data_IF_773745057029
#
_entry.id   IF_773745057029
#
_cell.length_a   1.000
_cell.length_b   1.000
_cell.length_c   1.000
_cell.angle_alpha   90.00
_cell.angle_beta   90.00
_cell.angle_gamma   90.00
#
_symmetry.space_group_name_H-M   'P 1'
#
loop_
_entity.id
_entity.type
_entity.pdbx_description
1 polymer ?
#
# COMPACT_ATOMS: atom_id res chain seq x y z
N UNK A 1 -5.30 -11.08 -4.69
CA UNK A 1 -4.78 -11.36 -3.59
C UNK A 1 -7.09 -12.06 -3.28
N UNK A 2 -7.13 -13.14 -2.54
CA UNK A 2 -8.22 -13.57 -2.39
C UNK A 2 -8.05 -14.19 -1.34
N UNK A 3 -6.96 -14.23 -0.79
CA UNK A 3 -6.62 -14.77 0.81
C UNK A 3 -6.77 -13.84 2.26
N UNK A 4 -7.75 -14.26 3.22
CA UNK A 4 -7.70 -13.35 3.92
C UNK A 4 -7.17 -14.07 5.53
N UNK A 5 -6.29 -13.30 6.44
CA UNK A 5 -5.34 -13.65 7.34
C UNK A 5 -6.13 -14.22 8.16
N UNK A 6 -6.40 -15.33 8.70
CA UNK A 6 -6.60 -16.38 9.71
C UNK A 6 -7.09 -15.49 10.93
N UNK A 7 -7.96 -15.49 12.00
CA UNK A 7 -8.46 -14.70 12.97
C UNK A 7 -8.88 -13.37 12.51
N UNK A 8 -8.83 -12.63 11.45
CA UNK A 8 -9.35 -11.38 10.95
C UNK A 8 -10.62 -11.87 10.33
N UNK A 9 -11.38 -10.39 10.45
CA UNK A 9 -12.69 -9.99 10.10
C UNK A 9 -12.60 -8.76 8.99
N UNK A 10 -12.82 -8.54 7.69
CA UNK A 10 -12.86 -7.33 6.02
C UNK A 10 -13.87 -6.54 6.72
N UNK A 11 -13.33 -5.39 7.19
CA UNK A 11 -13.97 -4.38 6.98
C UNK A 11 -14.33 -3.55 5.43
N UNK A 12 -13.58 -3.60 5.25
CA UNK A 12 -13.67 -3.02 3.50
C UNK A 12 -12.56 -3.67 2.29
N UNK A 13 -12.79 -3.39 0.93
CA UNK A 13 -12.15 -4.70 0.34
C UNK A 13 -12.20 -3.61 -1.08
N UNK A 14 -11.26 -3.50 -1.83
CA UNK A 14 -11.03 -2.92 -3.25
C UNK A 14 -10.03 -3.71 -4.08
N UNK A 15 -10.48 -3.58 -5.49
CA UNK A 15 -9.54 -3.99 -6.33
C UNK A 15 -9.40 -2.28 -7.48
N UNK A 16 -8.26 -2.54 -7.82
CA UNK A 16 -8.27 -1.31 -9.05
C UNK A 16 -7.26 -1.91 -10.23
N UNK A 17 -7.78 -1.94 -11.33
CA UNK A 17 -6.60 -2.59 -12.64
C UNK A 17 -6.59 -0.88 -13.78
N UNK A 18 -5.23 -0.64 -13.41
CA UNK A 18 -5.07 0.60 -14.28
C UNK A 18 -3.67 0.22 -15.20
N UNK A 19 -4.53 0.80 -16.69
CA UNK A 19 -3.19 0.54 -17.65
C UNK A 19 -2.21 1.24 -17.23
N UNK A 20 -2.57 2.45 -17.03
CA UNK A 20 -1.09 3.15 -16.74
C UNK A 20 -1.49 3.95 -14.84
N UNK A 21 -0.74 3.45 -14.17
CA UNK A 21 -0.86 4.01 -12.44
C UNK A 21 -0.39 5.01 -12.55
N UNK A 22 0.28 5.98 -13.34
CA UNK A 22 0.26 7.46 -13.11
C UNK A 22 -1.17 8.55 -13.78
N UNK A 23 -2.30 7.67 -14.15
CA UNK A 23 -3.37 8.12 -14.26
C UNK A 23 -4.06 8.61 -12.96
N UNK A 24 -3.85 7.80 -11.52
CA UNK A 24 -4.01 8.44 -10.29
C UNK A 24 -3.59 9.00 -9.65
N UNK A 25 -1.86 10.07 -10.62
CA UNK A 25 -1.64 11.29 -9.37
C UNK A 25 -1.85 12.40 -9.73
N UNK A 26 -2.88 12.55 -8.10
CA UNK A 26 -3.35 13.55 -8.27
C UNK A 26 -3.38 14.46 -6.52
N UNK A 27 -1.83 14.81 -6.77
CA UNK A 27 -1.83 16.66 -6.53
C UNK A 27 -0.08 16.84 -6.71
N UNK A 28 -0.09 17.84 -6.07
CA UNK A 28 1.46 18.80 -6.07
C UNK A 28 2.45 18.36 -5.19
N UNK A 29 2.08 18.42 -4.20
CA UNK A 29 3.26 18.43 -2.81
C UNK A 29 3.73 17.10 -2.95
N UNK A 30 3.24 15.93 -3.47
CA UNK A 30 3.67 14.28 -4.15
C UNK A 30 3.65 14.13 -5.25
N UNK A 31 3.35 14.79 -6.09
CA UNK A 31 3.97 14.78 -7.68
C UNK A 31 5.12 13.97 -8.02
N UNK A 32 6.18 13.90 -6.83
CA UNK A 32 7.45 13.04 -7.02
C UNK A 32 7.71 11.04 -7.02
N UNK A 33 6.30 11.27 -5.94
CA UNK A 33 5.79 9.91 -5.68
C UNK A 33 5.90 8.81 -6.86
N UNK A 34 6.28 7.72 -6.76
CA UNK A 34 6.13 6.49 -7.53
C UNK A 34 4.38 6.37 -8.17
N UNK A 35 4.33 6.65 -9.37
CA UNK A 35 3.07 6.31 -9.89
C UNK A 35 1.98 5.02 -9.27
N UNK A 36 3.09 3.72 -9.04
CA UNK A 36 2.72 2.86 -8.66
C UNK A 36 1.97 3.03 -6.81
N UNK A 37 2.48 4.18 -6.19
CA UNK A 37 1.87 4.29 -4.48
C UNK A 37 0.73 4.95 -5.06
N UNK A 38 0.75 5.63 -6.21
CA UNK A 38 -0.49 6.36 -6.43
C UNK A 38 -1.97 5.48 -6.37
N UNK A 39 -1.44 4.69 -7.45
CA UNK A 39 -2.31 3.47 -7.50
C UNK A 39 -3.19 2.71 -6.06
N UNK A 40 -2.08 2.29 -5.53
CA UNK A 40 -1.77 2.14 -3.96
C UNK A 40 -2.73 3.22 -3.09
N UNK A 41 -2.59 4.10 -3.13
CA UNK A 41 -3.46 5.34 -2.57
C UNK A 41 -5.09 5.10 -3.38
N UNK A 42 -5.50 5.17 -4.18
CA UNK A 42 -6.98 5.22 -4.74
C UNK A 42 -7.27 3.67 -4.09
N UNK A 43 -6.64 2.22 -4.02
CA UNK A 43 -6.65 1.32 -4.31
C UNK A 43 -7.23 1.33 -2.29
N UNK A 44 -6.53 2.28 -1.43
CA UNK A 44 -6.82 2.40 0.08
C UNK A 44 -7.99 2.58 0.23
N UNK A 45 -8.07 4.37 -0.60
CA UNK A 45 -9.35 5.16 -0.91
C UNK A 45 -10.59 4.26 -1.16
N UNK A 46 -10.63 3.26 -2.25
CA UNK A 46 -11.60 2.76 -2.28
C UNK A 46 -11.97 2.04 -1.30
N UNK A 47 -11.06 1.01 -0.34
CA UNK A 47 -11.27 0.28 0.52
C UNK A 47 -11.84 0.34 1.58
N UNK A 48 -11.72 1.95 1.51
CA UNK A 48 -12.01 2.75 2.89
C UNK A 48 -13.54 2.85 3.27
N UNK A 49 -14.32 3.36 1.65
CA UNK A 49 -15.34 3.74 1.70
C UNK A 49 -16.66 3.39 2.96
N UNK A 50 -16.76 2.63 3.02
CA UNK A 50 -18.05 2.02 4.11
C UNK A 50 -17.24 2.15 5.38
N UNK A 51 -15.97 2.13 5.58
CA UNK A 51 -15.79 2.10 6.63
C UNK A 51 -14.19 3.38 7.52
N UNK A 52 -13.91 4.44 6.90
CA UNK A 52 -13.29 5.31 7.22
C UNK A 52 -13.58 5.79 8.35
N UNK A 53 -14.46 6.06 8.94
CA UNK A 53 -14.88 6.87 10.19
C UNK A 53 -14.74 5.90 11.29
N UNK A 54 -14.07 4.44 11.13
CA UNK A 54 -14.14 3.25 12.65
C UNK A 54 -12.40 3.59 11.92
N UNK A 55 -12.12 3.37 11.10
CA UNK A 55 -10.54 2.59 11.08
C UNK A 55 -9.54 4.23 11.40
N UNK A 56 -9.64 5.67 10.97
CA UNK A 56 -9.46 6.87 11.05
C UNK A 56 -9.34 6.87 12.74
N UNK A 57 -10.63 6.90 12.97
CA UNK A 57 -10.40 7.44 14.79
C UNK A 57 -9.11 6.29 15.36
N UNK A 58 -8.88 5.20 15.07
CA UNK A 58 -8.19 4.80 15.34
C UNK A 58 -6.25 4.92 14.23
N UNK A 59 -6.50 6.08 13.58
CA UNK A 59 -4.95 6.49 12.84
C UNK A 59 -3.92 6.19 13.26
N UNK A 60 -3.41 6.19 14.71
CA UNK A 60 -2.04 5.79 15.53
C UNK A 60 -2.10 4.46 15.83
N UNK A 61 -3.46 3.73 15.51
CA UNK A 61 -3.57 2.47 15.90
C UNK A 61 -3.96 1.65 14.60
N UNK A 62 -3.60 2.22 13.65
CA UNK A 62 -3.90 1.55 11.59
C UNK A 62 -2.59 1.11 10.98
N UNK A 63 -1.83 0.31 10.97
CA UNK A 63 -0.98 0.04 10.19
C UNK A 63 -1.30 -0.32 8.97
N UNK A 64 -0.42 -0.31 7.90
CA UNK A 64 -0.16 -0.19 6.69
C UNK A 64 0.68 -1.37 5.92
N UNK A 65 0.03 -2.79 5.54
CA UNK A 65 1.67 -3.66 4.80
C UNK A 65 1.08 -3.93 3.02
N UNK A 66 2.17 -3.04 2.51
CA UNK A 66 2.10 -3.67 1.48
C UNK A 66 2.91 -4.76 0.74
N UNK A 67 2.70 -5.27 -0.32
CA UNK A 67 3.31 -6.76 -0.92
C UNK A 67 3.69 -6.27 -2.26
N UNK A 68 4.79 -6.48 -3.01
CA UNK A 68 4.85 -6.18 -4.06
C UNK A 68 6.20 -6.33 -4.94
N UNK A 69 6.24 -7.21 -5.80
CA UNK A 69 7.84 -7.59 -6.56
C UNK A 69 8.02 -6.52 -6.94
N UNK A 70 7.67 -5.65 -7.75
CA UNK A 70 8.24 -4.45 -8.53
C UNK A 70 8.68 -3.22 -7.88
N UNK A 71 7.84 -3.00 -6.12
CA UNK A 71 7.80 -1.70 -5.65
C UNK A 71 7.76 -0.51 -6.72
N UNK A 72 8.85 0.21 -6.61
CA UNK A 72 9.00 1.78 -7.17
C UNK A 72 10.24 1.32 -8.26
N UNK A 73 9.89 0.20 -8.86
CA UNK A 73 10.93 0.18 -10.15
C UNK A 73 10.74 1.09 -11.19
N UNK A 74 9.61 1.44 -11.38
CA UNK A 74 9.69 1.84 -12.95
C UNK A 74 10.11 3.89 -12.28
N UNK A 75 9.89 4.34 -11.27
CA UNK A 75 10.44 5.54 -10.89
C UNK A 75 11.81 5.17 -10.74
N UNK A 76 12.44 4.22 -10.48
CA UNK A 76 13.67 3.87 -10.55
C UNK A 76 14.80 3.78 -11.84
N UNK A 77 14.22 3.11 -12.92
CA UNK A 77 14.47 3.05 -14.33
C UNK A 77 13.98 4.37 -14.64
N UNK A 78 13.14 5.07 -14.83
CA UNK A 78 13.33 6.52 -14.87
C UNK A 78 14.42 7.02 -14.55
N UNK A 79 14.81 7.52 -13.20
CA UNK A 79 15.94 7.97 -12.81
C UNK A 79 16.91 7.24 -13.58
N UNK A 80 17.39 5.92 -13.68
CA UNK A 80 18.61 5.86 -14.35
C UNK A 80 18.48 6.39 -15.87
N UNK A 81 17.46 6.45 -16.48
CA UNK A 81 17.28 6.91 -17.98
C UNK A 81 17.60 8.09 -18.31
N UNK A 82 17.32 9.19 -16.63
CA UNK A 82 17.83 10.71 -16.83
C UNK A 82 19.29 10.88 -16.75
N UNK A 83 20.14 9.94 -16.49
CA UNK A 83 21.43 10.01 -15.79
C UNK A 83 22.83 10.57 -16.94
N UNK A 84 22.00 10.24 -18.14
CA UNK A 84 23.25 10.53 -19.30
C UNK A 84 22.42 12.14 -19.57
N UNK A 85 21.57 12.80 -19.39
CA UNK A 85 21.12 13.95 -19.26
C UNK A 85 21.21 14.78 -18.35
N UNK A 86 22.08 14.49 -17.18
CA UNK A 86 22.97 15.32 -15.97
C UNK A 86 21.52 16.22 -15.14
N UNK A 87 20.28 15.88 -15.56
CA UNK A 87 19.05 16.01 -15.20
C UNK A 87 17.87 15.66 -14.11
N UNK A 88 18.46 15.33 -12.83
CA UNK A 88 17.10 14.45 -12.16
C UNK A 88 16.81 15.75 -10.96
N UNK A 89 15.68 15.43 -10.55
CA UNK A 89 15.37 16.17 -9.39
C UNK A 89 15.62 15.57 -8.01
N UNK A 90 16.23 15.80 -7.10
CA UNK A 90 16.34 15.03 -5.96
C UNK A 90 15.00 14.53 -5.36
N UNK A 91 13.96 14.99 -5.69
CA UNK A 91 13.17 14.93 -5.25
C UNK A 91 12.50 13.18 -5.78
N UNK A 92 12.73 13.01 -7.01
CA UNK A 92 12.89 12.02 -7.77
C UNK A 92 12.98 10.45 -6.54
N UNK A 93 14.19 10.90 -5.99
CA UNK A 93 15.17 10.02 -4.84
C UNK A 93 14.14 9.40 -4.03
N UNK A 94 13.41 10.75 -3.39
CA UNK A 94 12.29 9.68 -2.60
C UNK A 94 11.25 9.15 -3.45
N UNK A 95 10.51 9.52 -4.05
CA UNK A 95 9.66 9.01 -4.89
C UNK A 95 10.13 7.55 -5.37
N UNK A 96 11.68 7.02 -5.47
CA UNK A 96 12.45 5.67 -5.73
C UNK A 96 12.19 4.68 -4.51
N UNK A 97 11.98 5.21 -3.20
CA UNK A 97 12.06 4.65 -2.26
C UNK A 97 10.33 3.25 -2.14
N UNK A 98 11.22 2.48 -1.91
CA UNK A 98 9.17 1.19 -2.50
C UNK A 98 8.92 1.14 -1.09
N UNK A 99 9.28 2.02 -0.05
CA UNK A 99 8.16 1.86 1.20
C UNK A 99 7.51 3.01 0.78
N UNK A 100 7.89 4.22 -0.36
CA UNK A 100 6.80 5.15 -0.61
C UNK A 100 4.96 4.62 -1.02
N UNK A 101 5.05 3.26 -1.73
CA UNK A 101 3.72 2.80 -1.58
C UNK A 101 3.34 2.44 -0.32
N UNK A 102 3.75 1.98 0.82
CA UNK A 102 2.76 2.49 2.58
C UNK A 102 2.64 3.35 2.62
N UNK A 103 4.06 3.86 2.82
CA UNK A 103 4.10 5.65 2.93
C UNK A 103 3.06 6.81 2.50
N UNK A 104 2.66 6.46 0.94
CA UNK A 104 1.62 7.46 0.35
C UNK A 104 0.28 7.42 1.03
N UNK A 105 -0.41 6.58 1.01
CA UNK A 105 -1.79 6.08 1.85
C UNK A 105 -1.67 6.41 3.10
N UNK A 106 -0.55 6.17 4.22
CA UNK A 106 -0.62 6.66 5.58
C UNK A 106 -0.42 7.80 5.73
N UNK A 107 0.37 8.68 4.72
CA UNK A 107 -0.08 10.12 5.13
C UNK A 107 -0.76 11.24 4.72
N UNK A 108 -1.17 10.14 3.60
CA UNK A 108 -3.14 10.41 3.07
C UNK A 108 -4.54 10.89 4.54
N UNK A 109 -4.23 9.89 4.70
CA UNK A 109 -5.14 9.11 5.96
C UNK A 109 -4.72 9.44 7.71
N UNK A 110 -3.27 9.95 7.73
CA UNK A 110 -3.02 10.90 8.74
C UNK A 110 -2.45 9.62 9.54
N UNK A 111 -2.34 7.60 8.99
CA UNK A 111 -1.74 6.89 9.49
C UNK A 111 -1.00 6.94 9.92
N UNK A 112 -0.60 6.44 11.96
CA UNK A 112 0.80 6.85 12.57
C UNK A 112 1.32 4.91 13.51
N UNK A 113 0.29 4.04 12.64
CA UNK A 113 0.58 2.68 13.11
C UNK A 113 1.99 2.32 12.23
N UNK A 114 2.17 0.87 12.40
CA UNK A 114 3.02 0.27 11.76
C UNK A 114 2.48 0.31 10.18
N UNK A 115 3.95 0.53 9.39
CA UNK A 115 4.06 0.59 7.94
C UNK A 115 5.04 -0.42 7.37
N UNK A 116 5.07 -1.34 6.78
CA UNK A 116 5.58 -2.57 6.26
C UNK A 116 5.71 -2.27 4.50
N UNK A 117 6.47 -2.54 3.70
CA UNK A 117 6.67 -3.22 2.41
C UNK A 117 7.53 -4.69 2.61
N UNK A 118 6.81 -5.59 2.29
CA UNK A 118 7.50 -6.32 1.75
C UNK A 118 7.93 -7.45 -0.15
N UNK A 119 9.10 -6.95 -0.17
CA UNK A 119 9.69 -7.31 -1.50
C UNK A 119 9.23 -8.41 -1.85
N UNK A 120 8.46 -8.95 -2.34
CA UNK A 120 8.09 -9.95 -2.85
C UNK A 120 6.38 -10.07 -3.83
N UNK A 121 6.22 -10.81 -4.46
CA UNK A 121 5.34 -11.08 -5.10
C UNK A 121 3.75 -11.39 -3.87
N UNK A 122 2.90 -11.02 -3.96
CA UNK A 122 2.10 -10.87 -3.26
C UNK A 122 1.22 -12.62 -2.81
N UNK A 123 1.32 -13.24 -3.81
CA UNK A 123 1.46 -14.62 -3.30
C UNK A 123 2.43 -15.26 -2.98
N UNK A 124 3.96 -15.32 -2.93
CA UNK A 124 4.97 -15.37 -2.14
C UNK A 124 4.84 -14.91 -0.71
N UNK A 125 4.75 -13.34 -0.66
CA UNK A 125 4.75 -12.95 0.57
C UNK A 125 3.03 -12.99 1.49
N UNK A 126 2.34 -13.30 1.40
CA UNK A 126 1.17 -14.12 1.70
C UNK A 126 1.51 -14.36 3.18
N UNK A 127 1.93 -15.47 3.52
CA UNK A 127 2.35 -16.25 4.74
C UNK A 127 3.01 -15.47 5.57
N UNK A 128 3.82 -14.72 4.89
CA UNK A 128 4.88 -13.99 5.65
C UNK A 128 3.85 -12.23 6.31
N UNK A 129 3.44 -12.38 5.36
CA UNK A 129 2.38 -10.75 5.62
C UNK A 129 1.07 -10.83 6.74
N UNK A 130 0.81 -12.57 6.75
CA UNK A 130 -0.29 -12.95 7.21
C UNK A 130 0.40 -13.39 9.24
N UNK A 131 1.27 -13.84 9.00
CA UNK A 131 2.32 -13.68 10.92
C UNK A 131 2.60 -12.23 11.17
N UNK A 132 3.28 -11.33 10.31
CA UNK A 132 3.14 -9.82 10.66
C UNK A 132 1.44 -9.57 11.30
N UNK A 133 0.76 -9.49 10.30
CA UNK A 133 -0.27 -8.75 10.83
C UNK A 133 -1.11 -9.59 12.02
N UNK A 134 -0.95 -11.09 12.31
CA UNK A 134 -1.09 -11.80 13.68
C UNK A 134 -0.21 -11.03 14.70
N UNK A 135 0.79 -10.86 14.44
CA UNK A 135 1.42 -10.03 15.82
C UNK A 135 1.04 -8.54 15.84
N UNK A 136 1.01 -8.02 15.07
CA UNK A 136 0.67 -6.93 15.38
C UNK A 136 -1.10 -6.63 15.75
N UNK A 137 -1.77 -7.31 15.20
CA UNK A 137 -3.32 -7.71 15.86
C UNK A 137 -3.61 -8.35 17.36
N UNK A 138 -2.20 -9.43 17.53
CA UNK A 138 -2.31 -10.31 19.26
C UNK A 138 -1.53 -9.12 19.93
N UNK A 139 -0.56 -8.88 19.81
CA UNK A 139 0.44 -7.40 20.59
C UNK A 139 -0.25 -6.28 21.21
N UNK A 140 -1.82 -5.90 20.15
CA UNK A 140 -1.80 -4.41 20.09
C UNK A 140 -1.43 -3.60 19.92
N UNK A 141 -0.36 -3.93 18.69
CA UNK A 141 0.33 -2.76 17.98
C UNK A 141 -0.53 -2.02 17.11
N UNK A 142 -1.17 -3.02 16.42
CA UNK A 142 -2.88 -2.31 15.56
C UNK A 142 -4.10 -2.86 15.93
N UNK A 143 -4.88 -1.85 15.79
CA UNK A 143 -6.40 -2.45 15.89
C UNK A 143 -7.15 -2.73 14.87
N UNK A 144 -6.50 -2.17 13.49
CA UNK A 144 -6.71 -2.38 12.30
C UNK A 144 -5.68 -2.41 11.33
N UNK A 145 -5.44 -3.21 10.10
CA UNK A 145 -4.51 -3.27 9.14
C UNK A 145 -5.38 -3.01 7.85
N UNK A 146 -4.45 -2.30 7.00
CA UNK A 146 -4.50 -2.09 5.95
C UNK A 146 -3.41 -3.34 4.72
N UNK A 147 -4.21 -4.26 4.61
CA UNK A 147 -2.96 -5.25 3.50
C UNK A 147 -3.62 -4.99 2.18
N UNK A 148 -2.29 -4.60 1.61
CA UNK A 148 -2.28 -3.85 0.11
C UNK A 148 -1.00 -5.28 -0.57
N UNK A 149 -1.60 -5.99 -1.64
CA UNK A 149 -1.17 -6.55 -2.76
C UNK A 149 -1.17 -6.03 -4.32
N UNK A 150 -0.27 -5.59 -5.18
CA UNK A 150 0.22 -5.04 -5.95
C UNK A 150 1.12 -6.21 -6.97
N UNK A 151 0.43 -6.14 -7.88
CA UNK A 151 1.08 -7.11 -9.42
C UNK A 151 0.95 -6.78 -10.48
N UNK A 152 2.40 -6.59 -10.84
CA UNK A 152 2.45 -6.52 -12.72
C UNK A 152 1.28 -7.75 -13.57
N UNK A 153 0.37 -6.52 -13.98
CA UNK A 153 0.00 -8.40 -14.77
C UNK A 153 0.33 -7.97 -16.63
N UNK A 154 0.32 -8.79 -17.36
CA UNK A 154 0.56 -8.75 -18.93
C UNK A 154 0.43 -7.27 -19.50
N UNK A 155 1.27 -6.53 -19.86
CA UNK A 155 0.99 -5.49 -20.43
C UNK A 155 1.65 -4.40 -19.29
N UNK A 156 2.15 -2.99 -19.30
CA UNK A 156 2.68 -2.27 -18.28
C UNK A 156 1.54 -1.81 -16.96
N UNK A 157 0.15 -2.67 -17.70
CA UNK A 157 -1.06 -2.86 -16.54
C UNK A 157 -0.45 -3.50 -15.21
N UNK A 158 -0.69 -3.09 -14.45
CA UNK A 158 -0.82 -3.05 -12.73
C UNK A 158 -2.18 -3.29 -12.48
N UNK A 159 -2.08 -4.36 -11.36
CA UNK A 159 -3.33 -4.31 -10.68
C UNK A 159 -3.58 -4.65 -9.10
N UNK A 160 -4.05 -3.77 -8.45
CA UNK A 160 -3.95 -3.33 -6.93
C UNK A 160 -4.91 -3.73 -6.31
N UNK A 161 -4.59 -4.82 -5.11
CA UNK A 161 -6.10 -5.09 -4.18
C UNK A 161 -5.48 -4.95 -2.93
N UNK A 162 -6.63 -4.43 -2.15
CA UNK A 162 -6.46 -3.74 -0.73
C UNK A 162 -7.49 -4.45 -0.43
N UNK A 163 -7.45 -4.71 1.48
CA UNK A 163 -8.22 -5.90 2.59
C UNK A 163 -8.06 -4.60 3.59
N UNK A 164 -9.05 -4.04 4.26
CA UNK A 164 -8.87 -3.85 5.74
C UNK A 164 -9.62 -4.82 6.79
N UNK A 165 -8.62 -4.64 7.54
CA UNK A 165 -8.42 -5.68 8.31
C UNK A 165 -8.86 -5.44 9.69
N UNK A 166 -9.54 -6.58 10.88
CA UNK A 166 -9.58 -6.06 12.42
C UNK A 166 -9.53 -7.62 12.63
N UNK A 167 -9.15 -7.63 13.86
CA UNK A 167 -9.08 -8.94 14.50
C UNK A 167 -10.71 -9.24 15.01
N UNK A 168 -10.94 -10.71 14.64
CA UNK A 168 -11.91 -11.26 14.46
C UNK A 168 -12.90 -11.08 15.76
N UNK A 169 -11.97 -10.93 16.77
CA UNK A 169 -12.50 -10.88 18.49
C UNK A 169 -13.23 -9.68 19.12
N UNK A 170 -12.86 -8.72 18.30
CA UNK A 170 -13.28 -7.38 19.34
C UNK A 170 -14.85 -7.00 18.54
N UNK A 171 -15.91 -7.64 19.33
CA UNK A 171 -17.44 -7.06 19.44
C UNK A 171 -17.52 -6.71 20.81
N UNK A 172 -16.63 -6.28 21.92
CA UNK A 172 -16.27 -5.89 23.12
C UNK A 172 -16.14 -4.70 23.04
#
# INVERSE_FOLDING_TARGET
MTQVPPGTRVLGSATVVAEDPAEYAINKPSFYADPAAWLVAETVDRALTDCAERVLDAADDTAILVMSATGSERTIRRIAASVPRSRVSPLRFAGANPGVLAGLPALRHGLRGPSLLLAAHPDQAAPVAFTVIDGWLADGHARHVILVGLESAAGDRERCCCQVLTSAGEDR
#
